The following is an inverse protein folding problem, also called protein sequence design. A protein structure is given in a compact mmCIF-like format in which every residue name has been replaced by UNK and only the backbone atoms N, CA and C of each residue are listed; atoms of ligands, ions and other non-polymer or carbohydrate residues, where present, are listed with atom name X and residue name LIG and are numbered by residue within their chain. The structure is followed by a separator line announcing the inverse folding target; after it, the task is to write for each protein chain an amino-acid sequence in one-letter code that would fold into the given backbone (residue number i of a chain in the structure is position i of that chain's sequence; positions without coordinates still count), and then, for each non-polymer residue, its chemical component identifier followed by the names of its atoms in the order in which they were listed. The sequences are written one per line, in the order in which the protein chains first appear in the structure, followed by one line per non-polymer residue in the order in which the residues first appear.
data_IF_423780974127
#
_entry.id   IF_423780974127
#
_cell.length_a   1.000
_cell.length_b   1.000
_cell.length_c   1.000
_cell.angle_alpha   90.00
_cell.angle_beta   90.00
_cell.angle_gamma   90.00
#
_symmetry.space_group_name_H-M   'P 1'
#
loop_
_entity.id
_entity.type
_entity.pdbx_description
1 polymer ?
#
# COMPACT_ATOMS: atom_id res chain seq x y z
N UNK A 1 -12.57 -7.43 -7.06
CA UNK A 1 -12.96 -6.36 -6.21
C UNK A 1 -12.44 -6.44 -5.21
N UNK A 2 -12.00 -7.54 -4.47
CA UNK A 2 -11.08 -8.11 -2.86
C UNK A 2 -9.63 -6.83 -2.75
N UNK A 3 -9.26 -6.34 -4.31
CA UNK A 3 -8.42 -5.65 -3.88
C UNK A 3 -8.48 -4.00 -3.55
N UNK A 4 -9.79 -3.62 -3.60
CA UNK A 4 -10.39 -2.35 -3.08
C UNK A 4 -10.52 -2.31 -1.51
N UNK A 5 -10.66 -3.50 -0.68
CA UNK A 5 -10.61 -3.41 0.64
C UNK A 5 -9.41 -2.78 1.35
N UNK A 6 -8.18 -3.54 0.23
CA UNK A 6 -7.44 -1.85 0.95
C UNK A 6 -6.90 -0.65 0.96
N UNK A 7 -8.55 -0.61 0.45
CA UNK A 7 -9.02 1.20 0.15
C UNK A 7 -9.92 1.73 1.22
N UNK A 8 -10.51 0.98 1.89
CA UNK A 8 -11.73 1.24 2.95
C UNK A 8 -10.73 1.81 4.47
N UNK A 9 -11.74 2.17 4.86
CA UNK A 9 -11.84 2.77 6.49
C UNK A 9 -11.73 1.30 7.18
N UNK A 10 -10.21 1.35 8.19
CA UNK A 10 -9.79 -0.03 8.83
C UNK A 10 -11.33 -0.49 9.47
N UNK A 11 -12.28 0.11 9.99
CA UNK A 11 -13.40 0.11 10.48
C UNK A 11 -14.61 -1.23 9.42
N UNK A 12 -14.61 -0.43 8.40
CA UNK A 12 -15.72 -1.03 7.29
C UNK A 12 -15.08 -2.08 6.48
N UNK A 13 -13.49 -2.60 6.76
CA UNK A 13 -13.20 -3.80 5.64
C UNK A 13 -13.77 -4.93 6.31
N UNK A 14 -14.00 -5.58 7.40
CA UNK A 14 -15.45 -6.28 7.84
C UNK A 14 -16.36 -6.60 7.14
N UNK A 15 -17.15 -5.64 6.98
CA UNK A 15 -18.80 -5.14 6.51
C UNK A 15 -18.40 -5.50 5.13
N UNK A 16 -18.06 -4.67 5.09
CA UNK A 16 -17.45 -4.82 2.99
C UNK A 16 -16.90 -6.03 2.42
N UNK A 17 -16.32 -6.30 3.21
CA UNK A 17 -16.06 -8.31 2.87
C UNK A 17 -16.84 -9.11 2.52
N UNK A 18 -17.88 -8.91 3.70
CA UNK A 18 -19.10 -9.75 3.70
C UNK A 18 -19.72 -9.72 2.63
N UNK A 19 -20.39 -8.54 2.05
CA UNK A 19 -20.74 -8.00 1.13
C UNK A 19 -20.06 -8.59 -0.16
N UNK A 20 -18.80 -8.20 -0.50
CA UNK A 20 -18.27 -9.18 -1.70
C UNK A 20 -17.87 -9.97 -1.90
N UNK A 21 -17.64 -10.57 -0.62
CA UNK A 21 -18.12 -12.70 -0.79
C UNK A 21 -19.16 -12.91 -1.25
N UNK A 22 -20.41 -12.35 -0.65
CA UNK A 22 -21.52 -13.05 -1.10
C UNK A 22 -22.00 -12.41 -2.54
N UNK A 23 -21.17 -11.99 -3.89
CA UNK A 23 -21.24 -11.63 -5.05
C UNK A 23 -20.52 -12.97 -6.25
N UNK A 24 -19.94 -13.96 -5.18
CA UNK A 24 -18.87 -14.48 -5.72
C UNK A 24 -20.11 -15.85 -6.33
N UNK A 25 -19.89 -16.62 -7.01
CA UNK A 25 -20.06 -18.21 -7.13
C UNK A 25 -19.63 -19.04 -6.06
N UNK A 26 -19.94 -20.33 -5.61
CA UNK A 26 -19.14 -21.51 -5.07
C UNK A 26 -18.13 -21.67 -5.79
N UNK A 27 -17.97 -21.43 -6.98
CA UNK A 27 -16.32 -21.65 -7.73
C UNK A 27 -15.44 -21.02 -7.16
N UNK A 28 -15.54 -20.11 -6.17
CA UNK A 28 -14.84 -19.25 -5.66
C UNK A 28 -14.42 -19.51 -4.48
N UNK A 29 -15.05 -20.33 -3.40
CA UNK A 29 -15.26 -20.90 -2.33
C UNK A 29 -13.98 -20.53 -1.22
N UNK A 30 -12.74 -21.95 -2.07
CA UNK A 30 -12.02 -21.79 -1.93
C UNK A 30 -10.47 -20.54 -1.88
N UNK A 31 -10.90 -19.53 -2.59
CA UNK A 31 -10.49 -18.38 -2.48
C UNK A 31 -10.76 -17.25 -1.88
N UNK A 32 -11.78 -17.49 -1.22
CA UNK A 32 -12.42 -16.80 -0.26
C UNK A 32 -12.44 -17.15 1.58
N UNK A 33 -12.32 -18.71 0.93
CA UNK A 33 -11.76 -19.65 2.67
C UNK A 33 -10.28 -18.51 3.40
N UNK A 34 -9.53 -18.71 2.15
CA UNK A 34 -7.99 -18.41 1.86
C UNK A 34 -7.90 -16.89 2.34
N UNK A 35 -8.73 -16.12 1.79
CA UNK A 35 -8.72 -14.48 1.62
C UNK A 35 -9.04 -13.97 3.28
N UNK A 36 -10.44 -14.62 3.45
CA UNK A 36 -10.87 -14.70 5.08
C UNK A 36 -10.15 -14.80 6.41
N UNK A 37 -9.20 -16.64 6.01
CA UNK A 37 -8.06 -16.53 6.88
C UNK A 37 -6.96 -15.57 7.49
N UNK A 38 -6.66 -15.61 6.07
CA UNK A 38 -5.31 -14.91 5.65
C UNK A 38 -5.37 -13.56 6.06
N UNK A 39 -6.46 -12.77 5.29
CA UNK A 39 -6.42 -10.91 5.49
C UNK A 39 -7.51 -10.13 6.33
N UNK A 40 -8.72 -11.41 6.25
CA UNK A 40 -9.81 -10.28 6.83
C UNK A 40 -9.50 -11.05 8.95
N UNK A 41 -9.90 -12.47 8.61
CA UNK A 41 -10.22 -13.27 9.71
C UNK A 41 -11.61 -13.75 10.19
N UNK A 42 -11.16 -15.20 10.48
CA UNK A 42 -12.35 -15.60 10.22
C UNK A 42 -13.58 -15.65 11.44
N UNK A 43 -14.80 -15.40 10.99
CA UNK A 43 -15.41 -15.48 12.42
C UNK A 43 -15.70 -16.92 13.33
N UNK A 44 -15.56 -16.16 14.54
CA UNK A 44 -15.31 -17.39 15.80
C UNK A 44 -16.91 -18.03 15.61
N UNK A 45 -17.19 -19.39 16.69
CA UNK A 45 -18.19 -19.71 16.63
C UNK A 45 -19.24 -19.01 17.49
N UNK A 46 -20.46 -18.97 17.37
CA UNK A 46 -21.72 -18.41 18.34
C UNK A 46 -21.33 -16.79 18.60
N UNK A 47 -20.80 -16.09 17.57
CA UNK A 47 -20.79 -14.55 17.50
C UNK A 47 -20.34 -14.26 18.49
N UNK A 48 -18.77 -14.72 18.66
CA UNK A 48 -17.96 -14.21 19.77
C UNK A 48 -16.82 -13.43 18.54
N UNK A 49 -17.42 -12.74 17.54
CA UNK A 49 -16.33 -11.83 16.79
C UNK A 49 -15.53 -12.68 15.91
N UNK A 50 -14.30 -11.80 15.64
CA UNK A 50 -13.46 -12.66 14.30
C UNK A 50 -12.41 -12.77 14.96
N UNK A 51 -11.35 -13.70 14.35
CA UNK A 51 -10.45 -14.09 14.69
C UNK A 51 -9.13 -13.50 14.19
N UNK A 52 -8.14 -13.26 15.04
CA UNK A 52 -6.85 -12.66 14.10
C UNK A 52 -6.64 -12.81 12.73
N UNK A 53 -5.90 -12.12 11.82
CA UNK A 53 -6.06 -12.65 10.81
C UNK A 53 -4.81 -12.87 10.61
N UNK A 54 -4.10 -13.66 9.51
CA UNK A 54 -2.47 -14.20 9.86
C UNK A 54 -1.57 -12.49 9.54
N UNK A 55 -2.72 -11.69 8.91
CA UNK A 55 -1.93 -11.01 8.39
C UNK A 55 -2.48 -9.20 8.94
N UNK A 56 -2.18 -8.78 9.99
CA UNK A 56 -3.11 -7.27 10.33
C UNK A 56 -3.38 -5.99 9.45
N UNK A 57 -4.61 -6.03 9.28
CA UNK A 57 -5.03 -5.16 8.47
C UNK A 57 -4.16 -3.63 8.01
N UNK A 58 -4.02 -3.21 9.43
CA UNK A 58 -2.53 -2.36 9.38
C UNK A 58 -2.09 -2.32 8.55
N UNK A 59 -1.36 -3.56 8.39
CA UNK A 59 -0.06 -3.81 7.28
C UNK A 59 -0.25 -3.51 5.63
N UNK A 60 -1.97 -3.88 5.46
CA UNK A 60 -1.80 -4.05 3.87
C UNK A 60 -2.78 -2.70 3.69
N UNK A 61 -4.17 -2.43 4.21
CA UNK A 61 -4.60 -0.94 4.40
C UNK A 61 -3.82 0.05 4.01
N UNK A 62 -4.44 0.99 3.26
CA UNK A 62 -3.74 1.74 2.48
C UNK A 62 -4.04 3.08 2.74
N UNK A 63 -5.81 3.19 3.33
CA UNK A 63 -6.73 4.17 3.14
C UNK A 63 -6.19 5.19 3.66
N UNK A 64 -5.60 5.19 4.98
CA UNK A 64 -5.08 6.39 5.38
C UNK A 64 -4.20 7.65 4.70
N UNK A 65 -3.20 6.10 4.11
CA UNK A 65 -2.14 6.14 3.61
C UNK A 65 -2.15 7.38 2.28
N UNK A 66 -3.27 7.27 1.70
CA UNK A 66 -3.89 7.75 0.41
C UNK A 66 -4.29 9.07 0.88
N UNK A 67 -5.47 9.32 1.87
CA UNK A 67 -5.83 10.18 2.68
C UNK A 67 -4.94 11.50 2.87
N UNK A 68 -3.90 11.20 3.90
CA UNK A 68 -2.24 11.81 4.03
C UNK A 68 -1.95 12.11 2.98
N UNK A 69 -2.00 11.79 1.93
CA UNK A 69 -1.06 11.96 0.60
C UNK A 69 0.70 11.17 0.70
N UNK A 70 0.49 10.35 1.56
CA UNK A 70 1.46 9.17 1.65
C UNK A 70 1.67 8.21 0.80
N UNK A 71 2.91 7.62 -0.15
CA UNK A 71 3.24 6.64 -1.07
C UNK A 71 2.07 5.40 -0.24
N UNK A 72 1.51 4.99 -1.53
CA UNK A 72 0.93 3.23 -1.41
C UNK A 72 2.01 2.67 -1.66
N UNK A 73 3.16 2.49 -2.01
CA UNK A 73 3.86 1.07 -1.46
C UNK A 73 5.55 1.36 -1.21
N UNK A 74 5.66 0.78 -0.77
CA UNK A 74 7.32 0.99 -0.72
C UNK A 74 8.23 1.12 -1.47
N UNK A 75 7.60 1.17 -3.15
CA UNK A 75 9.00 0.87 -4.57
C UNK A 75 9.70 2.16 -4.17
N UNK A 76 9.39 3.31 -3.73
CA UNK A 76 10.71 4.52 -3.51
C UNK A 76 11.83 4.00 -2.57
N UNK A 77 11.37 3.06 -1.37
CA UNK A 77 12.51 2.26 -0.48
C UNK A 77 13.55 1.51 -1.46
N UNK A 78 12.67 0.64 -2.05
CA UNK A 78 13.09 -0.55 -2.78
C UNK A 78 13.99 -0.09 -3.70
N UNK A 79 13.76 1.10 -4.40
CA UNK A 79 13.95 1.56 -5.51
C UNK A 79 15.92 2.16 -4.73
N UNK A 80 15.47 3.10 -4.32
CA UNK A 80 16.42 3.25 -2.71
C UNK A 80 17.80 2.23 -2.59
N UNK A 81 17.26 1.05 -2.26
CA UNK A 81 18.00 -0.15 -2.04
C UNK A 81 18.54 -0.79 -2.97
N UNK A 82 18.17 -0.85 -3.58
CA UNK A 82 18.48 -1.53 -4.99
C UNK A 82 19.29 -0.72 -5.89
N UNK A 83 19.02 0.95 -5.90
CA UNK A 83 20.08 2.10 -6.01
C UNK A 83 21.77 1.42 -5.26
N UNK A 84 21.42 1.95 -4.13
CA UNK A 84 22.63 1.86 -2.80
C UNK A 84 22.90 0.58 -3.08
N UNK A 85 22.67 -0.71 -3.33
CA UNK A 85 23.52 -1.87 -3.47
C UNK A 85 24.07 -1.88 -4.30
N UNK A 86 24.12 -1.62 -5.75
CA UNK A 86 24.50 -1.28 -6.66
C UNK A 86 25.65 -0.33 -6.48
N UNK A 87 25.69 0.47 -5.99
CA UNK A 87 26.87 1.55 -5.72
C UNK A 87 27.85 0.77 -4.70
N UNK A 88 26.97 0.16 -3.80
CA UNK A 88 27.89 -0.47 -3.11
C UNK A 88 29.42 -1.60 -3.58
N UNK A 89 28.04 -1.96 -4.68
CA UNK A 89 28.66 -3.03 -5.55
C UNK A 89 29.64 -4.07 -5.13
N UNK A 90 29.05 -4.63 -3.91
CA UNK A 90 29.93 -5.80 -3.21
C UNK A 90 29.12 -6.60 -1.91
N UNK A 91 28.98 -7.93 -2.41
CA UNK A 91 28.14 -8.63 -1.85
C UNK A 91 28.41 -8.64 -0.12
N UNK A 92 29.82 -8.70 0.03
CA UNK A 92 30.05 -8.33 1.61
C UNK A 92 31.07 -7.51 2.16
N UNK A 93 30.25 -6.29 2.18
CA UNK A 93 31.22 -5.30 2.42
C UNK A 93 32.01 -4.91 3.44
N UNK A 94 33.24 -4.93 3.80
CA UNK A 94 33.76 -4.90 5.67
C UNK A 94 32.97 -3.69 5.44
N UNK A 95 32.82 -3.66 7.18
CA UNK A 95 32.32 -2.29 8.22
C UNK A 95 32.72 -1.36 7.37
N UNK A 96 34.09 -0.87 7.01
CA UNK A 96 34.67 0.28 7.01
C UNK A 96 34.26 0.53 5.92
N UNK A 97 33.81 -0.39 4.77
CA UNK A 97 33.72 0.10 3.08
C UNK A 97 32.59 0.67 2.97
N UNK A 98 31.17 -0.36 4.05
CA UNK A 98 30.02 0.06 4.28
C UNK A 98 30.30 1.45 4.75
N UNK A 99 30.20 1.74 5.98
CA UNK A 99 30.30 2.98 6.54
C UNK A 99 30.55 4.33 5.82
N UNK A 100 32.09 3.87 4.65
CA UNK A 100 32.39 4.81 3.31
C UNK A 100 31.28 5.32 2.87
N UNK A 101 30.97 4.17 1.98
CA UNK A 101 29.63 3.98 1.51
C UNK A 101 28.13 5.01 2.11
N UNK A 102 28.15 4.60 2.92
CA UNK A 102 26.74 5.44 3.84
C UNK A 102 27.35 6.83 4.10
N UNK A 103 28.83 7.01 4.56
CA UNK A 103 29.04 8.45 4.45
C UNK A 103 28.55 9.23 2.61
N UNK A 104 29.27 8.71 1.88
CA UNK A 104 28.57 9.27 0.48
C UNK A 104 27.02 9.65 0.17
N UNK A 105 26.11 8.58 0.60
CA UNK A 105 24.58 8.87 0.46
C UNK A 105 24.62 9.87 1.06
N UNK A 106 24.74 10.08 2.53
CA UNK A 106 24.23 11.10 3.33
C UNK A 106 24.64 12.03 2.69
N UNK A 107 25.95 12.37 2.17
CA UNK A 107 26.28 13.95 1.86
C UNK A 107 25.70 14.11 0.58
N UNK A 108 25.16 13.06 -0.52
CA UNK A 108 24.39 13.38 -1.45
C UNK A 108 23.21 13.96 -0.92
N UNK A 109 22.32 13.30 0.22
CA UNK A 109 21.04 13.56 0.30
C UNK A 109 20.98 14.88 1.23
N UNK A 110 22.22 15.34 2.22
CA UNK A 110 22.30 16.67 2.49
C UNK A 110 22.15 17.79 1.53
N UNK A 111 22.69 17.36 0.27
CA UNK A 111 22.64 18.16 -0.64
C UNK A 111 21.11 18.82 -1.37
N UNK A 112 20.61 16.92 -1.69
CA UNK A 112 19.16 16.92 -2.10
C UNK A 112 18.50 17.94 -0.71
N UNK A 113 18.38 17.80 0.01
CA UNK A 113 17.94 18.35 1.18
C UNK A 113 17.65 19.58 1.45
N UNK A 114 18.76 20.13 1.28
CA UNK A 114 19.43 21.95 1.42
C UNK A 114 18.70 22.41 -0.25
N UNK A 115 18.61 21.89 -1.05
CA UNK A 115 17.97 22.59 -2.74
C UNK A 115 16.70 22.07 -3.02
N UNK A 116 15.62 21.45 -1.64
CA UNK A 116 14.75 21.34 -1.38
C UNK A 116 13.90 22.33 -0.30
N UNK A 117 14.91 22.91 0.28
CA UNK A 117 14.79 23.80 1.55
C UNK A 117 15.01 25.36 0.70
N UNK A 118 15.83 25.33 -0.34
CA UNK A 118 15.74 26.71 -1.07
C UNK A 118 15.00 26.47 -2.20
N UNK A 119 13.80 25.78 -1.91
CA UNK A 119 12.80 25.71 -2.84
C UNK A 119 12.84 24.48 -4.10
N UNK A 120 14.20 24.37 -4.47
CA UNK A 120 13.98 23.34 -5.68
C UNK A 120 13.32 22.51 -6.03
N UNK A 121 12.63 21.74 -6.95
CA UNK A 121 12.01 21.03 -7.12
C UNK A 121 12.86 19.75 -6.99
N UNK A 122 13.38 18.35 -6.92
CA UNK A 122 14.00 17.08 -7.18
C UNK A 122 12.97 16.80 -8.70
N UNK A 123 14.02 16.03 -8.86
CA UNK A 123 13.37 15.05 -9.99
C UNK A 123 11.95 14.56 -9.95
N UNK A 124 10.84 14.86 -10.54
CA UNK A 124 9.66 14.70 -10.47
C UNK A 124 9.42 13.54 -10.93
N UNK A 125 8.08 12.91 -9.76
CA UNK A 125 7.61 11.69 -10.15
C UNK A 125 7.54 11.35 -11.79
N UNK A 126 6.81 10.34 -12.35
CA UNK A 126 6.48 10.07 -13.73
C UNK A 126 5.51 10.65 -13.62
N UNK A 127 4.70 11.21 -14.66
CA UNK A 127 3.31 11.95 -14.81
C UNK A 127 2.54 11.01 -14.61
N UNK A 128 2.79 9.66 -15.21
CA UNK A 128 1.54 8.47 -15.22
C UNK A 128 1.09 8.19 -13.62
N UNK A 129 2.12 8.01 -13.03
CA UNK A 129 1.95 7.64 -11.69
C UNK A 129 1.32 8.54 -11.00
N UNK A 130 1.27 9.84 -10.95
CA UNK A 130 1.06 10.92 -10.23
C UNK A 130 -0.39 11.36 -10.75
N UNK A 131 -0.80 11.49 -12.07
CA UNK A 131 -2.00 11.48 -12.34
C UNK A 131 -2.83 9.75 -11.59
N UNK A 132 -2.33 8.14 -11.72
CA UNK A 132 -3.19 7.35 -11.03
C UNK A 132 -2.94 7.66 -9.51
N UNK A 133 -2.32 8.03 -8.70
CA UNK A 133 -2.41 8.36 -7.52
C UNK A 133 -3.48 9.48 -7.35
N UNK A 134 -3.91 10.81 -8.12
CA UNK A 134 -4.59 11.78 -8.02
C UNK A 134 -5.67 11.03 -8.92
N UNK A 135 -6.05 9.88 -9.24
CA UNK A 135 -7.05 9.40 -9.46
C UNK A 135 -8.09 8.58 -8.21
N UNK A 136 -6.88 8.03 -7.74
CA UNK A 136 -7.51 7.18 -6.19
C UNK A 136 -7.46 7.74 -5.26
N UNK A 137 -6.90 8.89 -4.98
CA UNK A 137 -7.04 9.48 -3.92
C UNK A 137 -8.43 10.22 -3.92
N UNK A 138 -8.93 10.70 -5.18
CA UNK A 138 -10.29 11.48 -5.76
C UNK A 138 -11.38 10.14 -5.12
N UNK A 139 -10.97 8.79 -5.53
CA UNK A 139 -12.03 7.89 -4.97
C UNK A 139 -12.04 7.67 -3.75
N UNK A 140 -11.03 7.63 -2.57
CA UNK A 140 -11.11 7.40 -1.66
C UNK A 140 -11.31 8.67 -0.75
N UNK A 141 -11.18 9.65 -1.14
CA UNK A 141 -11.52 10.96 -0.34
C UNK A 141 -12.97 11.05 -0.60
N UNK A 142 -13.75 11.00 -1.86
CA UNK A 142 -15.29 10.46 -1.72
C UNK A 142 -15.82 8.98 -1.57
N UNK A 143 -15.16 8.60 -0.70
CA UNK A 143 -15.84 7.05 0.24
C UNK A 143 -17.14 7.32 0.86
N UNK A 144 -18.39 6.95 0.23
CA UNK A 144 -19.56 6.68 0.01
C UNK A 144 -19.68 5.46 0.86
N UNK A 145 -19.91 5.12 2.34
CA UNK A 145 -20.38 3.70 2.47
C UNK A 145 -21.77 3.05 1.58
N UNK A 146 -23.12 3.93 1.42
CA UNK A 146 -24.07 3.77 0.99
C UNK A 146 -23.73 3.04 -0.80
N UNK A 147 -22.42 3.69 -1.48
CA UNK A 147 -22.23 3.39 -2.34
C UNK A 147 -20.77 2.60 -2.50
N UNK A 148 -20.90 1.61 -1.71
CA UNK A 148 -19.48 1.19 -1.33
C UNK A 148 -19.34 -0.36 -2.50
N UNK A 149 -19.98 -0.89 -3.15
CA UNK A 149 -20.33 -1.43 -4.50
C UNK A 149 -19.53 -0.73 -5.16
N UNK A 150 -19.96 0.02 -6.31
CA UNK A 150 -19.00 0.76 -7.16
C UNK A 150 -18.33 1.75 -6.71
N UNK A 151 -17.86 1.80 -5.18
CA UNK A 151 -16.37 2.18 -4.66
C UNK A 151 -15.53 1.66 -5.03
N UNK A 152 -15.68 0.24 -4.46
CA UNK A 152 -14.40 -0.76 -4.64
C UNK A 152 -14.30 -1.28 -6.14
N UNK A 153 -15.58 -1.59 -6.90
CA UNK A 153 -15.23 -1.29 -8.54
C UNK A 153 -14.62 -0.82 -9.07
N UNK A 154 -14.81 0.74 -8.76
CA UNK A 154 -13.73 1.83 -9.40
C UNK A 154 -12.61 1.93 -9.10
N UNK A 155 -12.65 1.61 -7.88
CA UNK A 155 -10.89 1.43 -6.81
C UNK A 155 -10.56 0.34 -8.10
N UNK A 156 -10.93 -0.97 -7.76
CA UNK A 156 -10.17 -2.06 -8.52
C UNK A 156 -9.46 -1.95 -10.09
N UNK A 157 -10.91 -0.91 -10.96
CA UNK A 157 -10.29 -0.84 -12.05
C UNK A 157 -8.93 0.06 -12.39
N UNK A 158 -8.92 0.90 -11.19
CA UNK A 158 -7.68 1.89 -11.19
C UNK A 158 -6.05 1.11 -10.78
N UNK A 159 -6.26 0.11 -9.52
CA UNK A 159 -5.68 -0.77 -9.11
C UNK A 159 -4.77 -1.82 -10.21
N UNK A 160 -5.83 -2.61 -10.86
CA UNK A 160 -5.93 -3.31 -11.49
C UNK A 160 -5.03 -3.12 -12.77
N UNK A 161 -4.07 -2.50 -13.52
CA UNK A 161 -2.98 -2.43 -14.46
C UNK A 161 -1.87 -2.46 -14.35
#
# INVERSE_FOLDING_TARGET
MLIGLAYLPLSDVFTDFDLVAGEFDNSADDLLDYFEKTWIGEPRRRGAGRKKPQFDHVLWNVYDRVITDLPRSNNSVEGWHNAFASRVAVAHPTIKKLAEKIRREQSKFEIDIAHLVQGYQLKPKKACYTKLDERIARLVRGYDPLQIHQYLKNIAANVSL
#
